data_IF_921521868823
#
_entry.id   IF_921521868823
#
_cell.length_a   1.000
_cell.length_b   1.000
_cell.length_c   1.000
_cell.angle_alpha   90.00
_cell.angle_beta   90.00
_cell.angle_gamma   90.00
#
_symmetry.space_group_name_H-M   'P 1'
#
loop_
_entity.id
_entity.type
_entity.pdbx_description
1 polymer ?
#
# COMPACT_ATOMS: atom_id res chain seq x y z
N UNK A 1 -36.08 -73.40 -28.42
CA UNK A 1 -35.34 -73.33 -29.47
C UNK A 1 -36.12 -72.43 -30.57
N UNK A 2 -35.36 -71.03 -30.63
CA UNK A 2 -35.94 -70.11 -32.05
C UNK A 2 -34.91 -68.54 -31.50
N UNK A 3 -34.14 -68.00 -32.33
CA UNK A 3 -33.20 -67.18 -32.15
C UNK A 3 -33.56 -65.85 -32.44
N UNK A 4 -32.71 -65.03 -31.36
CA UNK A 4 -32.42 -63.58 -31.88
C UNK A 4 -31.16 -62.82 -31.59
N UNK A 5 -30.50 -62.81 -32.39
CA UNK A 5 -29.32 -62.21 -31.95
C UNK A 5 -28.97 -60.48 -32.39
N UNK A 6 -28.40 -60.01 -31.96
CA UNK A 6 -27.95 -58.56 -32.24
C UNK A 6 -28.39 -57.23 -31.51
N UNK A 7 -27.37 -56.50 -30.86
CA UNK A 7 -27.24 -55.13 -30.81
C UNK A 7 -26.36 -54.45 -29.78
N UNK A 8 -24.96 -54.35 -29.42
CA UNK A 8 -24.29 -52.88 -30.07
C UNK A 8 -24.68 -52.10 -29.51
N UNK A 9 -23.43 -51.32 -28.63
CA UNK A 9 -23.13 -50.03 -28.22
C UNK A 9 -23.78 -49.66 -27.06
N UNK A 10 -23.68 -49.67 -25.47
CA UNK A 10 -24.37 -48.22 -24.58
C UNK A 10 -22.74 -47.57 -24.58
N UNK A 11 -22.21 -46.40 -24.54
CA UNK A 11 -20.77 -45.64 -24.50
C UNK A 11 -20.59 -45.50 -23.02
N UNK A 12 -19.22 -45.64 -22.24
CA UNK A 12 -18.75 -44.81 -21.03
C UNK A 12 -19.16 -43.69 -21.23
N UNK A 13 -20.32 -43.58 -21.12
CA UNK A 13 -20.82 -42.00 -20.39
C UNK A 13 -19.49 -41.48 -18.99
N UNK A 14 -17.97 -41.03 -19.83
CA UNK A 14 -17.16 -40.41 -18.26
C UNK A 14 -17.77 -38.83 -18.34
N UNK A 15 -18.82 -39.22 -17.78
CA UNK A 15 -19.08 -36.91 -17.40
C UNK A 15 -18.22 -36.55 -16.66
N UNK A 16 -16.96 -35.82 -17.31
CA UNK A 16 -15.86 -35.56 -16.07
C UNK A 16 -17.05 -34.50 -15.47
N UNK A 17 -16.34 -34.12 -14.03
CA UNK A 17 -16.75 -32.82 -13.34
C UNK A 17 -15.72 -31.31 -14.33
N UNK A 18 -16.38 -31.03 -15.10
CA UNK A 18 -16.37 -29.91 -15.87
C UNK A 18 -15.96 -29.06 -14.75
N UNK A 19 -14.37 -28.52 -15.21
CA UNK A 19 -14.05 -27.23 -14.93
C UNK A 19 -14.41 -26.06 -13.86
N UNK A 20 -14.34 -26.11 -12.57
CA UNK A 20 -15.02 -24.90 -12.14
C UNK A 20 -13.57 -23.94 -12.05
N UNK A 21 -12.91 -23.30 -13.17
CA UNK A 21 -12.25 -22.53 -13.60
C UNK A 21 -13.48 -21.33 -13.66
N UNK A 22 -13.87 -20.55 -12.63
CA UNK A 22 -14.71 -19.38 -12.87
C UNK A 22 -15.01 -18.45 -11.48
N UNK A 23 -14.27 -19.56 -10.46
CA UNK A 23 -14.50 -18.49 -9.24
C UNK A 23 -13.44 -17.66 -8.52
N UNK A 24 -12.78 -17.01 -9.69
CA UNK A 24 -11.56 -16.07 -9.49
C UNK A 24 -12.69 -15.08 -8.66
N UNK A 25 -12.94 -15.27 -7.97
CA UNK A 25 -13.60 -14.08 -6.85
C UNK A 25 -12.98 -13.13 -7.43
N UNK A 26 -13.70 -12.14 -7.82
CA UNK A 26 -13.09 -10.38 -8.27
C UNK A 26 -12.42 -10.28 -7.16
N UNK A 27 -11.15 -10.51 -7.07
CA UNK A 27 -9.92 -9.92 -6.25
C UNK A 27 -9.92 -8.58 -6.62
N UNK A 28 -10.79 -7.69 -6.65
CA UNK A 28 -10.78 -6.12 -7.00
C UNK A 28 -8.61 -5.96 -6.33
N UNK A 29 -8.14 -5.79 -7.55
CA UNK A 29 -6.91 -5.49 -7.55
C UNK A 29 -6.35 -4.25 -5.66
N UNK A 30 -6.12 -5.36 -4.68
CA UNK A 30 -6.11 -4.70 -3.43
C UNK A 30 -5.21 -3.30 -3.77
N UNK A 31 -6.37 -2.68 -2.96
CA UNK A 31 -6.86 -1.18 -3.43
C UNK A 31 -5.06 -0.80 -2.59
N UNK A 32 -4.63 -0.03 -3.19
CA UNK A 32 -2.73 0.14 -2.86
C UNK A 32 -2.88 0.96 -1.74
N UNK A 33 -2.72 0.38 -0.33
CA UNK A 33 -2.44 1.09 0.56
C UNK A 33 -1.86 1.85 0.98
N UNK A 34 -1.64 3.24 1.88
CA UNK A 34 -1.03 4.37 2.08
C UNK A 34 -0.17 4.38 2.22
N UNK A 35 0.45 3.54 2.84
CA UNK A 35 1.71 3.01 3.16
C UNK A 35 2.26 2.57 1.54
N UNK A 36 1.80 1.67 0.91
CA UNK A 36 2.44 1.08 -0.03
C UNK A 36 2.70 2.21 -1.08
N UNK A 37 1.39 3.58 -1.38
CA UNK A 37 2.05 4.08 -2.19
C UNK A 37 2.76 5.11 -2.16
N UNK A 38 3.12 5.67 -0.80
CA UNK A 38 4.53 6.31 -0.04
C UNK A 38 5.59 5.50 -0.91
N UNK A 39 5.64 4.35 -0.61
CA UNK A 39 7.00 3.57 -0.77
C UNK A 39 6.94 3.77 -2.46
N UNK A 40 6.15 3.41 -3.08
CA UNK A 40 6.19 3.59 -4.05
C UNK A 40 6.82 4.75 -4.94
N UNK A 41 5.84 6.03 -4.20
CA UNK A 41 6.32 7.74 -4.61
C UNK A 41 8.20 7.72 -4.24
N UNK A 42 8.46 6.93 -3.04
CA UNK A 42 9.53 7.55 -2.85
C UNK A 42 10.65 6.09 -2.57
N UNK A 43 11.09 5.35 -3.77
CA UNK A 43 12.13 4.46 -3.94
C UNK A 43 13.27 4.85 -3.23
N UNK A 44 13.61 5.98 -2.81
CA UNK A 44 14.80 6.27 -1.99
C UNK A 44 14.96 5.94 -0.71
N UNK A 45 13.43 6.02 -0.28
CA UNK A 45 13.49 5.70 1.34
C UNK A 45 13.88 3.67 1.44
N UNK A 46 14.18 2.90 0.13
CA UNK A 46 14.66 1.88 0.46
C UNK A 46 16.09 1.78 0.09
N UNK A 47 16.81 3.02 0.08
CA UNK A 47 18.64 3.00 -0.14
C UNK A 47 19.21 3.37 0.43
N UNK A 48 20.61 3.48 0.94
CA UNK A 48 21.45 3.56 2.15
C UNK A 48 22.08 4.83 1.91
N UNK A 49 20.88 6.18 2.59
CA UNK A 49 21.93 7.24 2.87
C UNK A 49 21.04 7.60 4.12
N UNK A 50 20.18 7.49 4.44
CA UNK A 50 19.21 8.39 6.12
C UNK A 50 19.03 6.71 6.59
N UNK A 51 18.72 7.35 8.56
CA UNK A 51 17.62 6.06 8.97
C UNK A 51 16.21 6.82 9.04
N UNK A 52 15.36 5.98 8.73
CA UNK A 52 14.25 6.41 8.20
C UNK A 52 13.06 5.88 9.06
N UNK A 53 12.17 6.83 9.92
CA UNK A 53 11.10 6.03 10.43
C UNK A 53 9.86 6.60 9.58
N UNK A 54 9.08 5.33 9.35
CA UNK A 54 7.81 5.08 8.91
C UNK A 54 6.92 4.44 9.98
N UNK A 55 5.90 5.72 10.21
CA UNK A 55 4.66 5.58 11.04
C UNK A 55 3.46 6.07 10.07
N UNK A 56 2.41 4.64 10.19
CA UNK A 56 0.99 4.83 9.49
C UNK A 56 0.33 4.80 10.44
N UNK A 57 -0.88 6.07 10.17
CA UNK A 57 -1.86 6.24 11.32
C UNK A 57 -3.44 5.73 10.36
N UNK A 58 -4.40 5.24 11.03
CA UNK A 58 -5.52 5.22 10.71
C UNK A 58 -6.49 6.16 11.59
N UNK A 59 -7.85 6.83 11.24
CA UNK A 59 -8.42 7.40 12.35
C UNK A 59 -9.60 6.47 12.79
N UNK A 60 -9.70 5.41 12.40
CA UNK A 60 -10.62 4.53 13.02
C UNK A 60 -9.94 2.80 13.08
N UNK A 61 -9.93 1.86 13.74
CA UNK A 61 -9.56 0.54 13.65
C UNK A 61 -10.06 -0.06 12.59
N UNK A 62 -11.83 -0.15 12.54
CA UNK A 62 -12.12 -1.03 12.14
C UNK A 62 -12.77 -0.47 10.65
N UNK A 63 -13.24 0.38 10.53
CA UNK A 63 -13.84 0.97 9.28
C UNK A 63 -13.00 2.60 9.15
N UNK A 64 -11.34 2.58 8.78
CA UNK A 64 -10.42 3.67 8.57
C UNK A 64 -11.42 4.40 7.23
N UNK A 65 -11.12 5.84 7.44
CA UNK A 65 -12.14 6.26 6.31
C UNK A 65 -10.49 7.72 5.90
N UNK A 66 -10.17 7.77 6.84
CA UNK A 66 -8.54 9.04 6.19
C UNK A 66 -7.29 8.26 6.92
N UNK A 67 -6.05 7.76 6.29
CA UNK A 67 -4.98 7.73 7.05
C UNK A 67 -3.75 8.87 6.75
N UNK A 68 -2.88 8.34 7.24
CA UNK A 68 -1.70 9.90 7.32
C UNK A 68 -0.51 8.50 7.34
N UNK A 69 0.62 8.30 6.73
CA UNK A 69 2.03 8.26 6.86
C UNK A 69 3.20 9.24 6.81
N UNK A 70 3.51 9.09 7.92
CA UNK A 70 4.57 10.19 8.64
C UNK A 70 6.05 9.14 7.94
N UNK A 71 6.83 10.09 7.04
CA UNK A 71 7.99 9.69 7.48
C UNK A 71 8.93 10.67 7.44
N UNK A 72 9.60 10.36 8.40
CA UNK A 72 11.06 10.98 9.24
C UNK A 72 12.36 10.50 8.96
N UNK A 73 13.03 11.21 8.57
CA UNK A 73 14.84 11.29 7.88
C UNK A 73 15.68 11.44 8.46
N UNK A 74 16.92 10.98 9.00
CA UNK A 74 17.84 11.38 9.96
C UNK A 74 18.83 11.05 9.45
N UNK A 75 20.09 11.77 10.15
CA UNK A 75 21.51 11.31 10.06
C UNK A 75 21.91 11.69 8.35
N UNK A 76 21.44 12.79 8.03
CA UNK A 76 21.23 13.91 6.99
C UNK A 76 22.80 13.95 6.43
N UNK A 77 22.93 14.05 5.21
CA UNK A 77 24.38 15.00 4.81
C UNK A 77 23.96 16.70 4.77
N UNK A 78 23.19 17.13 5.68
CA UNK A 78 23.10 19.06 5.90
C UNK A 78 23.29 18.92 6.99
N UNK A 79 24.33 19.78 6.74
CA UNK A 79 24.41 20.37 8.56
C UNK A 79 23.77 21.82 9.13
N UNK A 80 22.87 22.37 8.50
CA UNK A 80 21.56 22.86 8.76
C UNK A 80 20.33 22.05 9.47
N UNK A 81 20.43 21.04 8.46
CA UNK A 81 19.10 20.55 8.95
C UNK A 81 19.37 18.84 9.92
N UNK A 82 18.43 18.58 11.10
CA UNK A 82 18.87 17.45 11.69
C UNK A 82 17.52 16.58 11.45
N UNK A 83 16.84 17.13 10.97
CA UNK A 83 15.43 15.98 10.51
C UNK A 83 14.46 16.43 9.41
N UNK A 84 14.30 15.45 8.58
CA UNK A 84 13.12 16.20 7.65
C UNK A 84 12.11 15.27 7.99
N UNK A 85 10.93 15.83 7.94
CA UNK A 85 9.54 15.50 8.57
C UNK A 85 8.83 15.51 7.27
N UNK A 86 8.12 14.41 6.58
CA UNK A 86 7.18 14.49 5.48
C UNK A 86 6.13 13.20 5.79
N UNK A 87 4.70 14.19 5.91
CA UNK A 87 3.32 13.98 6.33
C UNK A 87 2.53 13.99 4.99
N UNK A 88 1.91 12.79 4.85
CA UNK A 88 1.41 12.14 3.74
C UNK A 88 -0.16 11.86 4.08
N UNK A 89 -0.95 12.42 3.56
CA UNK A 89 -2.78 12.58 3.95
C UNK A 89 -3.31 11.74 3.19
N UNK A 90 -4.29 10.68 3.45
CA UNK A 90 -5.02 9.87 2.68
C UNK A 90 -6.27 10.19 2.89
N UNK A 91 -7.27 9.96 1.89
CA UNK A 91 -8.92 9.72 2.42
C UNK A 91 -9.38 8.23 1.50
N UNK A 92 -9.97 7.69 2.23
CA UNK A 92 -10.64 6.60 1.41
C UNK A 92 -11.98 7.53 0.83
N UNK A 93 -11.54 6.52 -0.57
CA UNK A 93 -12.71 7.55 -1.78
C UNK A 93 -13.24 6.29 -2.54
N UNK A 94 -14.75 5.63 -2.21
CA UNK A 94 -15.29 4.72 -2.88
C UNK A 94 -14.81 3.16 -3.01
N UNK A 95 -13.55 3.14 -1.73
CA UNK A 95 -13.11 1.87 -1.43
C UNK A 95 -11.26 2.02 -1.91
N UNK A 96 -11.19 3.01 -2.24
CA UNK A 96 -9.48 3.63 -2.93
C UNK A 96 -8.89 4.46 -2.22
N UNK A 97 -7.82 4.67 -1.94
CA UNK A 97 -7.06 5.36 -0.94
C UNK A 97 -6.47 6.21 -1.89
N UNK A 98 -6.84 7.67 -1.65
CA UNK A 98 -5.96 8.55 -2.50
C UNK A 98 -5.50 9.34 -1.21
N UNK A 99 -4.36 9.83 -1.96
CA UNK A 99 -3.43 10.85 -0.89
C UNK A 99 -4.36 12.51 -1.32
N UNK A 100 -4.20 13.07 -0.30
CA UNK A 100 -5.05 14.21 -0.58
C UNK A 100 -4.38 15.52 -0.09
N UNK A 101 -2.89 15.12 0.34
CA UNK A 101 -1.88 16.38 1.12
C UNK A 101 -0.67 15.85 1.39
N UNK A 102 0.30 16.44 0.93
CA UNK A 102 1.83 16.04 1.28
C UNK A 102 2.28 17.44 1.86
N UNK A 103 3.09 16.82 3.49
CA UNK A 103 3.36 18.49 4.11
C UNK A 103 5.03 18.27 4.43
N UNK A 104 5.60 18.51 3.97
CA UNK A 104 7.30 18.94 4.48
C UNK A 104 7.44 19.95 5.37
N UNK A 105 8.34 19.70 6.45
CA UNK A 105 8.73 20.12 7.65
C UNK A 105 10.37 19.43 8.06
N UNK A 106 10.96 20.74 8.87
CA UNK A 106 12.45 20.69 9.17
C UNK A 106 12.35 20.79 10.25
N UNK A 107 13.10 19.96 10.76
CA UNK A 107 13.75 20.69 12.29
C UNK A 107 15.36 20.50 12.49
N UNK A 108 15.79 22.06 13.00
CA UNK A 108 17.27 22.74 12.44
C UNK A 108 18.04 22.06 13.54
N UNK A 109 19.38 22.25 12.82
CA UNK A 109 20.64 21.54 14.08
C UNK A 109 20.75 22.85 14.65
N UNK A 110 20.64 24.14 14.15
CA UNK A 110 21.19 25.55 14.65
C UNK A 110 19.68 26.37 14.77
N UNK A 111 19.73 27.41 15.47
CA UNK A 111 19.05 28.90 15.67
C UNK A 111 17.85 28.57 16.41
N UNK A 112 16.80 28.86 16.55
CA UNK A 112 15.93 29.15 17.33
C UNK A 112 14.96 27.89 17.46
N UNK A 113 14.73 27.14 16.52
CA UNK A 113 13.95 26.04 16.31
C UNK A 113 14.32 24.60 16.08
N UNK A 114 15.30 23.83 17.11
CA UNK A 114 15.96 23.20 16.86
C UNK A 114 15.83 21.91 17.83
N UNK A 115 14.21 22.58 18.33
CA UNK A 115 13.29 20.83 19.12
C UNK A 115 12.19 20.32 18.95
N UNK A 116 11.09 21.35 17.75
CA UNK A 116 10.17 21.76 16.71
C UNK A 116 10.44 21.49 15.49
N UNK A 117 9.36 20.94 14.27
CA UNK A 117 9.59 21.23 13.45
C UNK A 117 9.02 22.70 12.61
N UNK A 118 9.51 22.77 11.76
CA UNK A 118 8.68 23.92 11.20
C UNK A 118 8.57 24.03 9.45
N UNK A 119 7.92 25.14 9.03
CA UNK A 119 7.96 24.92 7.40
C UNK A 119 8.59 25.39 6.33
N UNK A 120 9.50 26.52 7.65
CA UNK A 120 10.45 27.70 7.00
C UNK A 120 11.71 26.77 6.96
N UNK A 121 12.55 27.43 6.08
CA UNK A 121 13.88 26.56 5.63
C UNK A 121 14.57 26.67 7.20
N UNK A 122 15.54 26.09 7.30
CA UNK A 122 16.57 25.75 8.56
C UNK A 122 17.36 27.45 7.84
N UNK A 123 18.19 28.07 8.48
CA UNK A 123 18.95 29.13 8.65
C UNK A 123 20.64 28.75 8.38
#
# INVERSE_FOLDING_TARGET
>A
MFRFAAMAGLAIAVTGCATTQNIVSKVTPSAETPLAQVLKERPDLRKQLATVELRQFFNNVESPTAAQVKVTETGLMDDSVRSIRTIYSFKLVDGDWEKVKTEKSYQCLRGKNTKTFQKALCP
#
